data_IF_369307715385
#
_entry.id   IF_369307715385
#
_cell.length_a   1.000
_cell.length_b   1.000
_cell.length_c   1.000
_cell.angle_alpha   90.00
_cell.angle_beta   90.00
_cell.angle_gamma   90.00
#
_symmetry.space_group_name_H-M   'P 1'
#
loop_
_entity.id
_entity.type
_entity.pdbx_description
1 polymer ?
#
# COMPACT_ATOMS: atom_id res chain seq x y z
N UNK A 1 8.27 2.63 -16.60
CA UNK A 1 8.37 3.56 -16.08
C UNK A 1 7.46 4.52 -15.41
N UNK A 2 6.77 4.76 -14.22
CA UNK A 2 5.71 5.52 -13.18
C UNK A 2 6.12 6.76 -13.42
N UNK A 3 5.32 7.45 -13.81
CA UNK A 3 5.79 9.10 -14.16
C UNK A 3 4.27 9.60 -13.37
N UNK A 4 4.54 11.15 -13.40
CA UNK A 4 3.39 12.01 -13.17
C UNK A 4 3.97 13.27 -13.34
N UNK A 5 3.39 14.07 -13.40
CA UNK A 5 3.38 15.98 -13.73
C UNK A 5 2.47 16.90 -12.79
N UNK A 6 3.34 17.90 -13.05
CA UNK A 6 2.87 19.48 -12.55
C UNK A 6 1.64 19.43 -12.20
N UNK A 7 0.70 19.47 -13.51
CA UNK A 7 -0.40 19.48 -13.81
C UNK A 7 -1.12 18.34 -13.28
N UNK A 8 -0.80 17.31 -13.32
CA UNK A 8 -1.69 16.06 -12.61
C UNK A 8 -1.68 16.71 -11.56
N UNK A 9 -0.32 16.89 -10.79
CA UNK A 9 -0.12 17.46 -9.08
C UNK A 9 -1.27 18.26 -8.63
N UNK A 10 -1.89 19.59 -9.68
CA UNK A 10 -2.54 20.63 -9.02
C UNK A 10 -3.71 20.12 -9.32
N UNK A 11 -4.22 19.24 -10.37
CA UNK A 11 -5.47 18.85 -10.60
C UNK A 11 -6.03 17.57 -9.56
N UNK A 12 -4.98 17.06 -9.41
CA UNK A 12 -5.19 15.78 -7.60
C UNK A 12 -4.97 16.83 -6.38
N UNK A 13 -4.97 18.38 -6.62
CA UNK A 13 -5.00 19.17 -4.98
C UNK A 13 -4.03 18.62 -4.14
N UNK A 14 -2.42 18.15 -5.02
CA UNK A 14 -1.28 18.25 -4.00
C UNK A 14 -1.45 19.35 -3.36
N UNK A 15 -0.53 19.02 -2.18
CA UNK A 15 -0.54 19.85 -0.93
C UNK A 15 0.58 20.89 -1.27
N UNK A 16 0.12 22.48 -0.96
CA UNK A 16 0.81 23.38 -1.44
C UNK A 16 2.60 23.25 -1.18
N UNK A 17 2.92 22.81 0.38
CA UNK A 17 4.24 22.66 0.74
C UNK A 17 4.79 21.33 -0.24
N UNK A 18 4.34 20.63 0.08
CA UNK A 18 5.06 19.46 -0.88
C UNK A 18 5.12 19.84 -2.59
N UNK A 19 3.78 20.43 -2.80
CA UNK A 19 4.26 20.89 -4.70
C UNK A 19 5.40 22.03 -4.78
N UNK A 20 5.38 22.63 -3.98
CA UNK A 20 6.13 23.89 -3.54
C UNK A 20 7.82 23.03 -3.95
N UNK A 21 8.36 22.13 -3.25
CA UNK A 21 9.00 21.35 -2.05
C UNK A 21 9.66 20.86 -3.68
N UNK A 22 8.90 19.73 -4.44
CA UNK A 22 9.15 19.57 -5.64
C UNK A 22 9.54 20.14 -6.71
N UNK A 23 9.03 21.10 -6.99
CA UNK A 23 8.97 22.48 -7.90
C UNK A 23 10.53 23.16 -7.50
N UNK A 24 10.89 23.05 -6.64
CA UNK A 24 12.25 23.47 -6.12
C UNK A 24 12.99 22.53 -6.74
N UNK A 25 12.81 20.96 -6.25
CA UNK A 25 13.80 20.17 -6.43
C UNK A 25 14.63 19.90 -8.34
N UNK A 26 12.80 20.23 -8.76
CA UNK A 26 12.98 20.11 -10.13
C UNK A 26 13.71 21.75 -10.88
N UNK A 27 14.09 22.77 -10.03
CA UNK A 27 14.92 23.35 -10.67
C UNK A 27 13.44 24.97 -10.96
N UNK A 28 12.41 24.63 -10.13
CA UNK A 28 10.98 25.60 -10.84
C UNK A 28 10.18 25.23 -11.96
N UNK A 29 9.08 25.31 -11.98
CA UNK A 29 7.93 24.38 -13.08
C UNK A 29 7.95 25.39 -14.21
N UNK A 30 8.33 27.13 -14.12
CA UNK A 30 8.65 27.42 -15.71
C UNK A 30 9.65 27.37 -16.20
N UNK A 31 10.72 26.62 -15.43
CA UNK A 31 11.94 26.19 -16.46
C UNK A 31 11.75 24.51 -16.62
N UNK A 32 10.81 23.56 -15.81
CA UNK A 32 10.95 22.37 -15.85
C UNK A 32 9.96 21.98 -16.85
N UNK A 33 8.81 22.50 -16.73
CA UNK A 33 7.44 22.93 -17.87
C UNK A 33 6.62 21.83 -16.95
N UNK A 34 4.99 22.44 -16.96
CA UNK A 34 4.30 21.74 -15.79
C UNK A 34 3.58 20.69 -16.83
N UNK A 35 3.50 20.48 -17.76
CA UNK A 35 3.49 19.44 -18.27
C UNK A 35 4.53 18.12 -18.78
N UNK A 36 5.57 18.23 -18.14
CA UNK A 36 6.46 17.72 -18.52
C UNK A 36 6.63 16.51 -17.27
N UNK A 37 6.72 15.18 -17.88
CA UNK A 37 6.60 13.98 -16.75
C UNK A 37 7.89 13.62 -16.12
N UNK A 38 7.74 13.37 -14.70
CA UNK A 38 9.21 13.03 -13.91
C UNK A 38 8.61 11.57 -13.37
N UNK A 39 9.88 10.81 -13.02
CA UNK A 39 9.40 9.75 -12.33
C UNK A 39 8.78 9.74 -11.16
N UNK A 40 8.25 8.95 -10.53
CA UNK A 40 7.86 9.01 -9.07
C UNK A 40 8.88 8.50 -7.89
N UNK A 41 10.12 7.86 -8.45
CA UNK A 41 10.95 8.10 -7.40
C UNK A 41 11.77 8.87 -6.92
N UNK A 42 11.93 10.36 -8.08
CA UNK A 42 12.44 11.43 -8.07
C UNK A 42 11.34 11.74 -6.25
N UNK A 43 10.12 11.47 -6.88
CA UNK A 43 9.31 12.35 -5.79
C UNK A 43 9.50 11.20 -4.26
N UNK A 44 9.54 10.25 -4.15
CA UNK A 44 10.84 9.34 -2.99
C UNK A 44 11.59 10.47 -2.36
N UNK A 45 12.77 10.50 -3.39
CA UNK A 45 13.76 11.18 -3.16
C UNK A 45 13.70 12.52 -2.70
N UNK A 46 12.94 13.43 -3.40
CA UNK A 46 12.61 15.06 -2.62
C UNK A 46 11.78 15.02 -1.55
N UNK A 47 10.70 14.26 -1.60
CA UNK A 47 9.79 14.52 -0.76
C UNK A 47 9.74 13.50 0.64
N UNK A 48 9.62 12.67 0.04
CA UNK A 48 9.68 11.15 1.10
C UNK A 48 8.35 10.38 0.56
N UNK A 49 8.44 8.91 1.23
CA UNK A 49 7.38 7.78 1.34
C UNK A 49 6.14 8.01 0.80
N UNK A 50 5.13 9.33 1.80
CA UNK A 50 4.06 9.66 1.89
C UNK A 50 3.83 10.25 0.35
N UNK A 51 4.12 11.43 -0.02
CA UNK A 51 4.09 12.50 -1.50
C UNK A 51 4.55 11.40 -2.45
N UNK A 52 4.97 10.03 -2.26
CA UNK A 52 5.80 9.21 -3.35
C UNK A 52 4.52 8.12 -3.48
N UNK A 53 3.75 7.92 -2.26
CA UNK A 53 2.38 7.09 -2.53
C UNK A 53 1.32 7.77 -2.30
N UNK A 54 1.64 9.19 -2.69
CA UNK A 54 0.66 10.00 -2.87
C UNK A 54 0.45 9.74 -4.64
N UNK A 55 1.66 10.23 -5.50
CA UNK A 55 1.68 10.46 -6.65
C UNK A 55 1.54 9.04 -6.99
N UNK A 56 1.87 8.01 -6.57
CA UNK A 56 1.35 6.51 -7.20
C UNK A 56 0.10 6.03 -7.09
N UNK A 57 -0.91 6.74 -6.14
CA UNK A 57 -2.37 6.66 -5.91
C UNK A 57 -3.11 7.35 -7.39
N UNK A 58 -2.75 8.26 -7.26
CA UNK A 58 -3.27 9.26 -8.27
C UNK A 58 -2.57 9.03 -9.69
N UNK A 59 -1.11 8.56 -9.92
CA UNK A 59 -0.59 8.86 -11.61
C UNK A 59 -1.68 8.03 -12.46
N UNK A 60 -1.61 7.85 -13.48
CA UNK A 60 -2.36 7.14 -14.95
C UNK A 60 -2.68 5.85 -14.30
N UNK A 61 -3.70 5.28 -14.47
CA UNK A 61 -4.23 3.58 -14.27
C UNK A 61 -3.21 2.92 -15.47
N UNK A 62 -2.82 1.99 -14.96
CA UNK A 62 -1.80 1.15 -16.52
C UNK A 62 -1.53 0.16 -15.28
N UNK A 63 -1.21 -1.09 -15.95
CA UNK A 63 -1.18 -2.16 -15.27
C UNK A 63 0.33 -2.37 -14.33
N UNK A 64 1.38 -1.66 -15.03
CA UNK A 64 2.33 -1.33 -14.14
C UNK A 64 2.09 -0.73 -13.16
N UNK A 65 1.09 0.37 -12.86
CA UNK A 65 0.87 1.02 -11.52
C UNK A 65 0.13 -0.19 -10.59
N UNK A 66 -0.24 -0.80 -11.14
CA UNK A 66 -1.33 -2.24 -10.62
C UNK A 66 -0.54 -3.05 -9.57
N UNK A 67 0.43 -3.26 -10.88
CA UNK A 67 0.99 -4.44 -10.16
C UNK A 67 2.09 -3.57 -8.77
N UNK A 68 2.62 -2.24 -9.09
CA UNK A 68 2.99 -1.79 -8.31
C UNK A 68 2.65 -1.76 -6.97
N UNK A 69 1.32 -1.58 -6.68
CA UNK A 69 0.52 -0.98 -5.66
C UNK A 69 0.38 -2.47 -4.93
N UNK A 70 -0.28 -3.10 -5.62
CA UNK A 70 -0.53 -4.40 -5.44
C UNK A 70 1.40 -5.07 -4.94
N UNK A 71 2.33 -5.02 -5.52
CA UNK A 71 3.26 -6.07 -4.90
C UNK A 71 3.61 -5.04 -3.53
N UNK A 72 3.82 -3.85 -3.32
CA UNK A 72 3.97 -3.12 -2.41
C UNK A 72 3.17 -3.43 -0.99
N UNK A 73 1.98 -3.63 -1.74
CA UNK A 73 0.83 -3.91 -0.50
C UNK A 73 1.12 -5.41 -0.23
N UNK A 74 1.61 -5.97 -0.94
CA UNK A 74 2.15 -7.55 -0.68
C UNK A 74 2.80 -7.34 0.16
N UNK A 75 4.10 -6.81 0.22
CA UNK A 75 5.33 -6.51 1.10
C UNK A 75 4.85 -5.84 2.42
N UNK A 76 3.96 -5.30 2.78
CA UNK A 76 3.56 -4.51 3.65
C UNK A 76 2.49 -5.58 4.15
N UNK A 77 1.87 -6.58 4.32
CA UNK A 77 0.99 -6.96 4.65
C UNK A 77 2.33 -8.44 5.20
N UNK A 78 3.04 -8.92 4.67
CA UNK A 78 3.98 -10.01 4.73
C UNK A 78 4.67 -9.48 5.82
N UNK A 79 5.52 -8.03 6.01
CA UNK A 79 5.58 -7.49 7.35
C UNK A 79 4.68 -7.87 8.89
N UNK A 80 3.60 -8.12 8.10
CA UNK A 80 2.70 -8.16 10.07
C UNK A 80 2.17 -9.29 10.31
N UNK A 81 2.53 -10.35 8.85
CA UNK A 81 1.89 -11.51 8.91
C UNK A 81 1.83 -12.37 10.26
N UNK A 82 3.08 -12.55 10.34
CA UNK A 82 4.05 -13.52 11.73
C UNK A 82 3.04 -12.86 12.80
N UNK A 83 2.95 -11.49 12.90
CA UNK A 83 1.95 -11.61 14.07
C UNK A 83 0.60 -12.07 14.17
N UNK A 84 -0.16 -12.40 13.04
CA UNK A 84 -1.36 -12.86 13.25
C UNK A 84 -1.09 -13.82 13.23
N UNK A 85 -0.52 -14.61 12.46
CA UNK A 85 -0.03 -16.40 12.85
C UNK A 85 0.38 -16.94 13.85
N UNK A 86 0.96 -16.27 14.96
CA UNK A 86 0.96 -16.33 16.29
C UNK A 86 0.10 -16.67 16.92
N UNK A 87 -1.40 -15.53 16.90
CA UNK A 87 -2.31 -15.18 17.60
C UNK A 87 -3.46 -16.17 16.64
N UNK A 88 -3.46 -16.68 15.70
CA UNK A 88 -4.25 -17.72 14.74
C UNK A 88 -3.32 -18.76 13.61
N UNK A 89 -2.97 -19.56 14.61
CA UNK A 89 -2.27 -20.25 13.74
C UNK A 89 -2.91 -21.33 13.23
N UNK A 90 -3.96 -21.43 12.93
CA UNK A 90 -4.85 -22.30 12.05
C UNK A 90 -5.84 -21.35 10.93
N UNK A 91 -5.78 -20.14 11.22
CA UNK A 91 -6.11 -19.71 10.21
C UNK A 91 -5.08 -18.98 8.59
N UNK A 92 -5.47 -19.43 7.72
CA UNK A 92 -4.61 -19.98 6.25
C UNK A 92 -4.40 -18.89 5.39
N UNK A 93 -6.11 -17.90 6.00
CA UNK A 93 -6.46 -17.45 5.00
C UNK A 93 -5.61 -15.53 4.85
N UNK A 94 -4.81 -14.91 5.37
CA UNK A 94 -4.24 -14.05 4.98
C UNK A 94 -2.98 -14.52 3.96
N UNK A 95 -2.45 -15.51 4.69
CA UNK A 95 -0.98 -15.94 3.51
C UNK A 95 -1.65 -16.34 2.70
N UNK A 96 -2.68 -16.84 2.40
CA UNK A 96 -3.20 -17.40 1.05
C UNK A 96 -3.75 -16.26 -0.08
N UNK A 97 -4.43 -15.18 0.68
CA UNK A 97 -4.69 -13.63 0.16
C UNK A 97 -3.20 -13.00 -0.57
N UNK A 98 -2.29 -12.83 0.08
CA UNK A 98 -1.12 -12.38 -0.22
C UNK A 98 -0.66 -12.98 -1.23
N UNK A 99 -0.59 -13.86 -0.79
CA UNK A 99 -0.29 -15.18 -2.11
C UNK A 99 -0.30 -15.53 -3.85
N UNK A 100 -2.11 -15.03 -3.39
CA UNK A 100 -2.93 -15.49 -4.94
C UNK A 100 -2.23 -13.52 -5.46
N UNK A 101 -2.31 -12.59 -4.89
CA UNK A 101 -2.45 -11.09 -5.50
C UNK A 101 -1.26 -11.26 -5.89
N UNK A 102 -0.02 -11.39 -5.21
CA UNK A 102 1.22 -11.71 -5.52
C UNK A 102 1.69 -12.45 -6.78
N UNK A 103 0.59 -13.65 -7.26
CA UNK A 103 0.86 -13.86 -8.27
C UNK A 103 -0.43 -13.37 -9.49
N UNK A 104 -0.93 -12.94 -8.73
CA UNK A 104 -2.01 -12.18 -9.78
C UNK A 104 -1.60 -10.73 -10.58
N UNK A 105 -0.32 -9.89 -9.36
CA UNK A 105 0.26 -9.12 -10.34
C UNK A 105 1.46 -9.48 -11.09
N UNK A 106 1.68 -10.71 -10.64
CA UNK A 106 2.92 -11.53 -11.84
C UNK A 106 2.34 -12.02 -13.19
N UNK A 107 0.89 -12.21 -13.38
CA UNK A 107 0.25 -12.71 -14.17
C UNK A 107 0.19 -14.41 -14.09
N UNK A 108 0.54 -14.42 -12.96
CA UNK A 108 0.59 -16.41 -12.92
C UNK A 108 -0.97 -17.07 -11.95
N UNK A 109 -1.39 -15.78 -11.97
CA UNK A 109 -3.01 -15.92 -11.16
C UNK A 109 -4.18 -15.91 -11.78
N UNK A 110 -5.34 -16.31 -12.32
CA UNK A 110 -6.62 -15.48 -12.96
C UNK A 110 -7.14 -14.70 -11.95
N UNK A 111 -7.79 -14.10 -12.56
CA UNK A 111 -9.07 -13.38 -11.73
C UNK A 111 -10.07 -14.47 -11.20
N UNK A 112 -10.45 -15.46 -11.35
CA UNK A 112 -11.47 -15.98 -10.61
C UNK A 112 -10.34 -16.63 -9.45
N UNK A 113 -9.43 -17.21 -9.42
CA UNK A 113 -8.29 -17.31 -8.54
C UNK A 113 -8.36 -16.25 -7.08
N UNK A 114 -8.23 -14.80 -7.96
CA UNK A 114 -8.04 -13.57 -7.26
C UNK A 114 -9.49 -14.10 -6.29
N UNK A 115 -10.59 -14.13 -7.08
CA UNK A 115 -11.99 -13.75 -6.78
C UNK A 115 -12.61 -14.88 -5.39
N UNK A 116 -11.93 -16.12 -5.89
CA UNK A 116 -12.02 -17.18 -5.03
C UNK A 116 -11.70 -17.01 -3.38
N UNK A 117 -10.18 -16.43 -3.28
CA UNK A 117 -9.14 -16.19 -2.07
C UNK A 117 -10.02 -14.83 -1.33
N UNK A 118 -10.53 -13.92 -2.37
CA UNK A 118 -11.60 -12.72 -2.10
C UNK A 118 -12.88 -13.51 -1.14
N UNK A 119 -13.13 -14.21 -2.02
CA UNK A 119 -14.63 -14.87 -1.16
C UNK A 119 -14.20 -15.73 0.09
N UNK A 120 -13.13 -16.59 0.43
CA UNK A 120 -12.83 -17.23 1.30
C UNK A 120 -12.56 -16.18 2.44
N UNK A 121 -11.85 -15.25 1.93
CA UNK A 121 -11.37 -13.87 2.99
C UNK A 121 -13.02 -13.37 3.86
N UNK A 122 -13.42 -12.83 2.85
CA UNK A 122 -14.69 -12.27 3.64
C UNK A 122 -15.72 -13.20 4.64
N UNK A 123 -15.95 -14.25 4.34
CA UNK A 123 -16.45 -15.39 5.02
C UNK A 123 -16.47 -15.91 6.48
N UNK A 124 -14.91 -15.24 6.59
CA UNK A 124 -14.81 -15.06 8.05
C UNK A 124 -14.20 -14.22 8.46
N UNK A 125 -14.03 -13.10 8.13
CA UNK A 125 -13.62 -12.19 8.70
C UNK A 125 -14.73 -11.25 9.97
N UNK A 126 -15.12 -12.10 10.21
CA UNK A 126 -16.58 -11.91 11.46
C UNK A 126 -16.03 -12.02 12.84
N UNK A 127 -14.27 -12.31 13.07
CA UNK A 127 -14.23 -11.97 14.41
C UNK A 127 -12.82 -12.55 14.52
N UNK A 128 -11.99 -11.92 13.72
CA UNK A 128 -10.12 -11.90 13.68
C UNK A 128 -9.87 -10.57 13.68
N UNK A 129 -8.43 -10.48 14.23
CA UNK A 129 -8.31 -9.38 14.13
C UNK A 129 -7.99 -8.22 13.05
N UNK A 130 -8.86 -7.09 13.26
CA UNK A 130 -9.12 -6.66 11.91
C UNK A 130 -7.73 -5.83 11.37
N UNK A 131 -7.07 -5.75 12.06
CA UNK A 131 -5.86 -4.82 11.98
C UNK A 131 -4.96 -5.26 10.63
N UNK A 132 -4.30 -6.43 10.51
CA UNK A 132 -3.49 -7.20 9.94
C UNK A 132 -4.57 -7.99 8.77
N UNK A 133 -5.70 -8.21 9.24
CA UNK A 133 -6.48 -9.24 8.19
C UNK A 133 -7.27 -7.45 6.89
N UNK A 134 -7.56 -6.09 7.85
CA UNK A 134 -7.72 -5.48 6.85
C UNK A 134 -6.37 -4.91 5.88
N UNK A 135 -4.97 -4.77 6.69
CA UNK A 135 -3.67 -4.72 5.65
C UNK A 135 -3.73 -6.00 4.71
N UNK A 136 -3.94 -6.75 5.06
CA UNK A 136 -4.08 -7.91 3.74
C UNK A 136 -5.21 -8.19 2.79
N UNK A 137 -6.42 -7.43 2.85
CA UNK A 137 -7.45 -7.14 2.54
C UNK A 137 -7.19 -6.13 1.50
N UNK A 138 -7.20 -4.99 2.01
CA UNK A 138 -6.01 -3.75 1.54
C UNK A 138 -5.54 -4.27 -0.04
N UNK A 139 -4.35 -5.04 0.59
CA UNK A 139 -3.26 -5.26 -0.31
C UNK A 139 -4.25 -6.02 -1.20
N UNK A 140 -4.55 -6.86 -1.12
CA UNK A 140 -4.96 -7.90 -2.08
C UNK A 140 -5.82 -7.42 -3.12
N UNK A 141 -6.70 -6.42 -2.84
CA UNK A 141 -8.13 -5.77 -3.55
C UNK A 141 -7.99 -4.35 -4.09
N UNK A 142 -7.37 -2.96 -3.07
CA UNK A 142 -7.33 -1.76 -3.52
C UNK A 142 -6.31 -1.48 -4.58
N UNK A 143 -6.28 -1.58 -5.65
CA UNK A 143 -5.54 -1.72 -6.61
C UNK A 143 -5.39 0.07 -6.80
N UNK A 144 -5.97 0.44 -5.98
CA UNK A 144 -6.39 2.36 -6.04
C UNK A 144 -5.85 3.08 -5.14
N UNK A 145 -5.45 2.53 -4.09
CA UNK A 145 -4.60 3.21 -2.97
C UNK A 145 -3.82 2.75 -2.20
N UNK A 146 -2.60 2.76 -2.22
CA UNK A 146 -1.62 2.33 -1.74
C UNK A 146 -1.19 3.04 -0.70
N UNK A 147 -1.76 3.90 0.15
CA UNK A 147 -1.87 4.96 0.84
C UNK A 147 -2.79 4.21 1.78
N UNK A 148 -4.04 3.66 1.58
CA UNK A 148 -4.64 2.93 2.46
C UNK A 148 -3.95 1.95 2.85
N UNK A 149 -3.47 1.23 1.84
CA UNK A 149 -2.93 0.24 1.76
C UNK A 149 -1.32 0.61 3.31
N UNK A 150 -0.67 1.29 2.95
CA UNK A 150 0.74 1.43 3.89
C UNK A 150 -0.48 1.71 5.17
N UNK A 151 -1.31 2.44 5.53
CA UNK A 151 -2.16 3.20 6.63
C UNK A 151 -2.35 1.89 7.44
N UNK A 152 -3.14 0.83 6.44
CA UNK A 152 -3.61 -0.02 7.00
C UNK A 152 -2.67 -1.08 7.54
N UNK A 153 -1.62 -1.11 6.78
CA UNK A 153 -0.12 -2.51 7.63
C UNK A 153 0.34 -1.36 8.59
N UNK A 154 0.51 -0.22 8.55
CA UNK A 154 1.15 0.43 9.90
C UNK A 154 -0.12 0.49 11.03
N UNK A 155 -1.45 0.31 11.15
CA UNK A 155 -2.82 0.05 11.94
C UNK A 155 -1.67 -1.08 12.47
N UNK A 156 -1.63 -2.23 11.64
CA UNK A 156 -1.64 -3.54 12.34
C UNK A 156 -0.49 -3.71 13.15
N UNK A 157 0.05 -3.20 12.31
CA UNK A 157 1.87 -3.11 13.68
C UNK A 157 1.59 -2.41 15.02
N UNK A 158 0.93 -1.00 14.83
CA UNK A 158 0.80 -0.44 16.05
C UNK A 158 -0.03 -1.30 17.14
N UNK A 159 -0.67 -2.37 16.30
CA UNK A 159 -2.16 -2.80 17.43
C UNK A 159 -1.36 -3.96 17.74
N UNK A 160 -0.79 -4.46 16.81
CA UNK A 160 0.46 -5.96 17.53
C UNK A 160 1.51 -5.48 18.39
N UNK A 161 1.94 -3.80 18.27
CA UNK A 161 3.00 -3.23 19.46
C UNK A 161 2.38 -3.23 20.75
N UNK A 162 1.06 -2.72 20.27
CA UNK A 162 0.01 -2.78 21.62
C UNK A 162 -0.23 -3.91 22.22
N UNK A 163 -0.54 -5.17 21.67
CA UNK A 163 -0.82 -6.80 22.42
C UNK A 163 0.30 -6.92 22.73
N UNK A 164 1.84 -6.90 22.06
CA UNK A 164 3.01 -6.88 22.85
C UNK A 164 3.42 -6.65 23.98
N UNK A 165 2.90 -5.28 24.21
CA UNK A 165 3.82 -4.12 25.13
C UNK A 165 2.45 -4.71 26.83
N UNK A 166 1.28 -5.03 26.48
CA UNK A 166 0.78 -5.62 27.17
C UNK A 166 1.43 -6.76 27.95
N UNK A 167 2.31 -8.09 27.52
CA UNK A 167 2.86 -9.23 27.94
C UNK A 167 3.97 -8.64 28.96
N UNK A 168 4.46 -7.39 28.77
CA UNK A 168 5.65 -6.39 29.96
C UNK A 168 4.94 -5.98 31.03
N UNK A 169 4.18 -5.86 31.33
CA UNK A 169 3.09 -5.66 32.85
C UNK A 169 3.10 -6.76 33.40
N UNK A 170 3.12 -8.21 33.60
CA UNK A 170 3.09 -9.03 34.30
C UNK A 170 4.06 -9.44 35.18
N UNK A 171 5.06 -8.54 35.78
CA UNK A 171 6.27 -8.68 36.83
C UNK A 171 6.27 -7.53 37.20
N UNK A 172 5.59 -6.92 38.17
CA UNK A 172 5.74 -5.74 39.28
C UNK A 172 4.26 -6.18 40.08
#
# INVERSE_FOLDING_TARGET
MLTFTFKEAREHNACEDSYRKFAKFKGGITKWGGNKPFPILEVLESNGLDDALWVLGHCKETKERDKAIRLFACDCAERVLPIFEKEHPKDKRPRKAIEVSRSYANGEATQEQRAAARAAWAAGAAGAARDAGDAAWVAAWDDRDARAVARAAAGAARHAWAAAGDEINFFA
#
